data_IF_567308207954
#
_entry.id   IF_567308207954
#
_cell.length_a   1.000
_cell.length_b   1.000
_cell.length_c   1.000
_cell.angle_alpha   90.00
_cell.angle_beta   90.00
_cell.angle_gamma   90.00
#
_symmetry.space_group_name_H-M   'P 1'
#
loop_
_entity.id
_entity.type
_entity.pdbx_description
1 polymer ?
#
# COMPACT_ATOMS: atom_id res chain seq x y z
N UNK A 1 -12.79 -40.57 1.01
CA UNK A 1 -12.73 -39.89 0.33
C UNK A 1 -12.31 -38.50 0.37
N UNK A 2 -11.39 -38.24 0.59
CA UNK A 2 -10.27 -36.62 0.52
C UNK A 2 -10.24 -35.89 -0.48
N UNK A 3 -11.43 -34.60 -0.25
CA UNK A 3 -12.18 -33.38 -1.55
C UNK A 3 -10.95 -33.05 -1.70
N UNK A 4 -9.89 -33.05 -2.50
CA UNK A 4 -8.80 -31.85 -2.81
C UNK A 4 -9.76 -30.39 -3.13
N UNK A 5 -8.96 -29.54 -2.17
CA UNK A 5 -9.45 -28.22 -2.99
C UNK A 5 -8.82 -27.85 -4.30
N UNK A 6 -9.43 -27.53 -4.94
CA UNK A 6 -8.01 -26.80 -6.42
C UNK A 6 -7.25 -25.39 -5.46
N UNK A 7 -5.82 -25.67 -5.88
CA UNK A 7 -4.91 -24.73 -5.62
C UNK A 7 -5.56 -23.30 -6.38
N UNK A 8 -5.93 -22.04 -5.74
CA UNK A 8 -6.49 -20.93 -6.47
C UNK A 8 -4.89 -20.07 -7.29
N UNK A 9 -5.14 -20.50 -8.48
CA UNK A 9 -3.65 -19.87 -9.14
C UNK A 9 -3.90 -18.12 -9.17
N UNK A 10 -2.75 -17.47 -8.87
CA UNK A 10 -2.67 -16.28 -8.94
C UNK A 10 -3.19 -15.81 -10.22
N UNK A 11 -3.66 -14.62 -10.16
CA UNK A 11 -4.56 -14.08 -11.64
C UNK A 11 -2.56 -13.47 -11.60
N UNK A 12 -1.93 -13.61 -12.60
CA UNK A 12 -0.76 -12.86 -12.97
C UNK A 12 -1.54 -11.69 -13.89
N UNK A 13 -1.23 -10.66 -13.49
CA UNK A 13 -1.70 -9.48 -14.27
C UNK A 13 -0.85 -9.40 -15.41
N UNK A 14 -1.52 -9.34 -16.64
CA UNK A 14 -0.91 -9.59 -18.11
C UNK A 14 0.27 -8.75 -18.22
N UNK A 15 0.26 -7.46 -17.71
CA UNK A 15 1.39 -5.93 -17.88
C UNK A 15 2.55 -6.22 -17.90
N UNK A 16 3.67 -6.74 -18.76
CA UNK A 16 4.43 -6.94 -18.21
C UNK A 16 5.07 -5.52 -17.45
N UNK A 17 6.14 -5.69 -16.48
CA UNK A 17 6.72 -4.93 -15.47
C UNK A 17 7.98 -4.59 -16.28
N UNK A 18 7.48 -3.96 -17.17
CA UNK A 18 8.58 -2.79 -18.34
C UNK A 18 9.05 -2.03 -17.39
N UNK A 19 10.58 -1.43 -17.72
CA UNK A 19 10.63 -0.36 -17.20
C UNK A 19 10.28 0.70 -17.49
N UNK A 20 9.00 1.08 -16.57
CA UNK A 20 8.40 2.21 -16.53
C UNK A 20 8.93 3.54 -16.70
N UNK A 21 9.33 4.69 -17.15
CA UNK A 21 10.32 5.61 -16.87
C UNK A 21 8.98 6.56 -16.20
N UNK A 22 9.70 7.80 -15.38
CA UNK A 22 8.78 8.76 -15.26
C UNK A 22 8.48 9.82 -16.16
N UNK A 23 9.21 9.69 -16.98
CA UNK A 23 9.63 10.62 -18.59
C UNK A 23 8.12 9.96 -19.14
N UNK A 24 7.65 8.93 -19.83
CA UNK A 24 6.30 7.93 -19.74
C UNK A 24 5.50 8.26 -19.19
N UNK A 25 4.73 7.94 -18.11
CA UNK A 25 4.22 8.03 -17.10
C UNK A 25 3.94 10.21 -17.47
N UNK A 26 4.83 10.81 -17.74
CA UNK A 26 4.72 12.79 -17.99
C UNK A 26 3.97 12.57 -19.24
N UNK A 27 4.01 11.83 -20.39
CA UNK A 27 3.59 11.92 -21.50
C UNK A 27 2.55 11.35 -21.56
N UNK A 28 2.30 10.50 -20.89
CA UNK A 28 0.87 10.06 -20.88
C UNK A 28 -0.29 11.02 -20.24
N UNK A 29 0.63 11.44 -19.08
CA UNK A 29 -0.71 12.58 -18.37
C UNK A 29 -0.80 13.68 -18.97
N UNK A 30 -0.10 14.56 -20.31
CA UNK A 30 -0.19 15.11 -20.89
C UNK A 30 -1.12 15.03 -22.01
N UNK A 31 -0.92 13.61 -22.44
CA UNK A 31 -1.93 13.06 -23.57
C UNK A 31 -3.23 12.91 -23.05
N UNK A 32 -3.86 12.16 -21.61
CA UNK A 32 -4.91 12.67 -21.31
C UNK A 32 -4.94 13.49 -21.42
N UNK A 33 -4.70 14.77 -20.78
CA UNK A 33 -4.98 16.53 -21.03
C UNK A 33 -5.73 16.82 -22.19
N UNK A 34 -4.53 16.54 -23.18
CA UNK A 34 -5.24 16.76 -24.72
C UNK A 34 -6.27 15.87 -25.05
N UNK A 35 -6.81 14.83 -25.25
CA UNK A 35 -7.80 13.84 -25.09
C UNK A 35 -8.85 14.25 -24.54
N UNK A 36 -9.03 14.78 -22.77
CA UNK A 36 -9.93 15.06 -22.16
C UNK A 36 -10.06 16.93 -23.26
N UNK A 37 -9.25 18.04 -23.43
CA UNK A 37 -9.74 19.23 -24.18
C UNK A 37 -10.25 18.79 -25.08
N UNK A 38 -9.77 17.78 -26.14
CA UNK A 38 -10.64 17.25 -27.18
C UNK A 38 -11.95 16.71 -27.21
N UNK A 39 -12.22 15.61 -26.33
CA UNK A 39 -13.37 14.69 -25.64
C UNK A 39 -14.74 16.37 -25.83
N UNK A 40 -13.99 17.05 -24.97
CA UNK A 40 -15.05 18.25 -24.31
C UNK A 40 -15.33 19.32 -25.63
N UNK A 41 -14.08 19.63 -26.31
CA UNK A 41 -14.76 20.20 -27.69
C UNK A 41 -15.73 19.28 -29.18
N UNK A 42 -15.06 17.89 -29.01
CA UNK A 42 -15.53 17.26 -29.79
C UNK A 42 -17.31 17.08 -29.97
N UNK A 43 -17.97 17.05 -27.93
CA UNK A 43 -19.04 16.44 -27.74
C UNK A 43 -19.93 18.03 -27.91
N UNK A 44 -19.31 19.34 -27.76
CA UNK A 44 -19.68 21.09 -27.97
C UNK A 44 -20.23 20.73 -29.41
N UNK A 45 -19.32 19.58 -30.00
CA UNK A 45 -19.40 20.01 -31.69
C UNK A 45 -20.51 19.08 -32.58
N UNK A 46 -21.35 18.28 -31.19
CA UNK A 46 -22.02 16.58 -31.90
C UNK A 46 -21.13 15.79 -32.72
N UNK A 47 -19.53 15.74 -32.00
CA UNK A 47 -18.74 15.06 -33.31
C UNK A 47 -18.46 13.58 -32.28
N UNK A 48 -19.71 13.03 -32.17
CA UNK A 48 -19.71 11.86 -30.85
C UNK A 48 -18.88 10.79 -31.42
N UNK A 49 -18.53 9.91 -32.92
CA UNK A 49 -17.79 9.45 -33.17
C UNK A 49 -16.29 9.51 -32.88
N UNK A 50 -15.79 11.05 -33.21
CA UNK A 50 -14.57 11.67 -32.40
C UNK A 50 -14.37 11.45 -31.10
N UNK A 51 -15.54 11.58 -30.65
CA UNK A 51 -15.62 11.67 -29.03
C UNK A 51 -15.47 10.17 -28.30
N UNK A 52 -15.93 9.43 -29.11
CA UNK A 52 -15.73 7.43 -28.68
C UNK A 52 -14.45 7.25 -28.94
N UNK A 53 -13.27 7.32 -30.54
CA UNK A 53 -11.94 7.58 -30.36
C UNK A 53 -10.98 8.25 -29.00
N UNK A 54 -11.32 8.91 -29.03
CA UNK A 54 -10.51 9.29 -27.78
C UNK A 54 -10.94 9.23 -26.17
N UNK A 55 -11.97 8.67 -26.24
CA UNK A 55 -12.42 8.05 -25.04
C UNK A 55 -11.90 6.59 -24.57
N UNK A 56 -11.53 6.15 -25.50
CA UNK A 56 -11.00 4.74 -25.79
C UNK A 56 -9.48 4.81 -25.58
N UNK A 57 -8.67 5.72 -26.28
CA UNK A 57 -7.85 6.05 -25.77
C UNK A 57 -7.29 6.68 -24.78
N UNK A 58 -8.26 7.34 -24.13
CA UNK A 58 -7.64 8.03 -22.53
C UNK A 58 -8.33 6.87 -21.53
N UNK A 59 -9.22 5.74 -21.50
CA UNK A 59 -9.48 4.35 -21.38
C UNK A 59 -8.01 3.76 -21.08
N UNK A 60 -7.21 3.54 -22.25
CA UNK A 60 -6.18 2.79 -22.37
C UNK A 60 -5.00 3.71 -21.38
N UNK A 61 -4.71 4.58 -21.77
CA UNK A 61 -3.78 5.46 -21.10
C UNK A 61 -4.50 5.35 -19.38
N UNK A 62 -5.43 5.32 -18.85
CA UNK A 62 -5.44 5.74 -17.40
C UNK A 62 -5.21 3.94 -16.99
N UNK A 63 -5.87 2.86 -18.06
CA UNK A 63 -5.64 1.87 -17.04
C UNK A 63 -4.03 1.09 -17.39
N UNK A 64 -3.28 2.03 -18.14
CA UNK A 64 -1.88 1.89 -18.16
C UNK A 64 -1.32 2.42 -16.76
N UNK A 65 -1.29 3.72 -16.54
CA UNK A 65 -1.37 4.46 -15.21
C UNK A 65 -1.58 3.62 -13.98
N UNK A 66 -2.88 2.78 -13.97
CA UNK A 66 -3.11 2.10 -13.11
C UNK A 66 -2.31 0.70 -12.90
N UNK A 67 -2.30 0.07 -13.71
CA UNK A 67 -1.22 -0.97 -14.15
C UNK A 67 0.19 -0.73 -13.52
N UNK A 68 1.06 0.81 -13.78
CA UNK A 68 2.44 1.00 -13.20
C UNK A 68 2.40 1.40 -11.72
N UNK A 69 1.18 1.60 -11.36
CA UNK A 69 0.87 2.21 -10.22
C UNK A 69 1.05 0.71 -9.30
N UNK A 70 0.14 -0.49 -9.65
CA UNK A 70 -0.21 -1.30 -9.02
C UNK A 70 1.65 -2.53 -8.85
N UNK A 71 2.46 -1.70 -9.96
CA UNK A 71 3.33 -3.06 -10.17
C UNK A 71 4.76 -2.23 -9.25
N UNK A 72 4.23 -1.04 -8.64
CA UNK A 72 5.69 -0.35 -7.67
C UNK A 72 5.62 -1.35 -6.92
N UNK A 73 7.36 -1.78 -6.34
CA UNK A 73 6.81 -2.75 -5.60
C UNK A 73 6.78 -2.04 -4.07
N UNK A 74 5.96 -2.73 -3.31
CA UNK A 74 5.29 -2.54 -1.83
C UNK A 74 6.58 -2.29 -1.00
N UNK A 75 7.03 -1.08 -1.00
CA UNK A 75 7.93 -0.72 0.57
C UNK A 75 7.52 -1.68 1.64
N UNK A 76 7.74 -2.84 1.78
CA UNK A 76 7.51 -3.76 3.00
C UNK A 76 8.17 -2.64 4.03
N UNK A 77 7.77 -1.77 4.85
CA UNK A 77 8.36 -1.00 6.38
C UNK A 77 8.42 -1.98 6.84
N UNK A 78 9.80 -2.75 7.09
CA UNK A 78 10.00 -3.75 7.83
C UNK A 78 9.90 -3.22 9.26
N UNK A 79 8.96 -3.15 10.28
CA UNK A 79 9.41 -2.74 11.43
C UNK A 79 10.21 -2.63 11.81
N UNK A 80 11.27 -1.94 11.95
CA UNK A 80 12.76 -1.88 12.78
C UNK A 80 12.85 -2.93 13.77
N UNK A 81 13.05 -4.32 13.70
CA UNK A 81 13.18 -4.78 14.98
C UNK A 81 14.65 -4.26 15.81
N UNK A 82 14.06 -3.17 16.92
CA UNK A 82 14.75 -3.00 17.81
C UNK A 82 15.86 -3.75 18.50
N UNK A 83 17.16 -3.75 18.13
CA UNK A 83 18.28 -4.88 18.65
C UNK A 83 18.11 -4.84 20.17
N UNK A 84 17.22 -6.03 20.65
CA UNK A 84 17.54 -6.46 21.84
C UNK A 84 18.93 -6.64 22.37
N UNK A 85 19.01 -4.92 23.34
CA UNK A 85 20.56 -4.66 24.00
C UNK A 85 20.63 -6.02 24.69
N UNK A 86 21.86 -6.53 24.93
CA UNK A 86 22.28 -7.26 25.76
C UNK A 86 22.87 -6.17 27.25
N UNK A 87 22.14 -5.13 28.13
CA UNK A 87 23.39 -5.25 28.79
C UNK A 87 22.70 -5.46 30.34
N UNK A 88 23.76 -6.74 30.36
CA UNK A 88 23.93 -7.42 31.59
C UNK A 88 25.34 -6.99 31.91
N UNK A 89 25.50 -6.86 33.66
CA UNK A 89 26.77 -6.61 34.33
C UNK A 89 27.26 -4.80 33.93
N UNK A 90 26.32 -4.00 34.48
CA UNK A 90 27.05 -3.39 35.50
C UNK A 90 26.10 -2.90 36.97
N UNK A 91 26.21 -2.88 37.96
CA UNK A 91 24.93 -2.07 38.65
C UNK A 91 24.63 -3.34 40.17
N UNK A 92 25.49 -4.13 40.53
CA UNK A 92 25.40 -5.05 41.65
C UNK A 92 26.21 -5.06 42.60
N UNK A 93 26.32 -3.70 42.92
CA UNK A 93 27.19 -3.03 44.33
C UNK A 93 26.84 -1.54 43.97
N UNK A 94 25.86 -1.57 45.45
CA UNK A 94 25.50 -0.61 46.67
C UNK A 94 24.52 -0.83 47.16
N UNK A 95 23.31 -1.76 46.83
CA UNK A 95 21.93 -1.30 47.73
C UNK A 95 22.03 -2.70 48.35
N UNK A 96 22.99 -2.93 49.47
CA UNK A 96 22.80 -3.29 50.64
C UNK A 96 22.46 -2.28 51.47
N UNK A 97 21.44 -2.47 52.13
CA UNK A 97 20.91 -1.68 53.23
C UNK A 97 19.62 -1.11 53.79
N UNK A 98 18.90 -1.26 54.83
CA UNK A 98 17.49 -1.68 55.07
C UNK A 98 16.23 -1.74 54.48
N UNK A 99 15.72 -2.52 55.71
CA UNK A 99 14.51 -3.36 55.38
C UNK A 99 12.93 -2.66 55.85
N UNK A 100 12.01 -3.29 56.24
CA UNK A 100 10.83 -3.15 55.53
C UNK A 100 9.77 -2.42 55.92
N UNK A 101 8.35 -1.89 55.01
CA UNK A 101 7.14 -1.71 55.64
C UNK A 101 6.41 -0.73 54.33
N UNK A 102 5.03 -1.57 54.19
CA UNK A 102 3.88 -1.05 53.92
C UNK A 102 3.49 -0.61 52.09
N UNK A 103 2.67 -0.89 51.76
CA UNK A 103 1.84 -0.42 50.52
C UNK A 103 0.91 -1.12 49.71
N UNK A 104 -0.06 -2.19 50.31
CA UNK A 104 -0.72 -3.06 49.20
C UNK A 104 -1.25 -2.37 48.91
N UNK A 105 -1.28 -2.29 47.71
CA UNK A 105 -2.34 -1.71 46.76
C UNK A 105 -2.42 -2.94 45.92
N UNK A 106 -4.11 -3.13 45.84
CA UNK A 106 -4.74 -4.40 45.04
C UNK A 106 -4.67 -3.83 43.41
N UNK A 107 -4.76 -4.83 43.00
CA UNK A 107 -4.85 -4.57 41.17
C UNK A 107 -5.99 -4.52 40.92
N UNK A 108 -6.94 -3.70 40.35
CA UNK A 108 -8.22 -3.74 38.95
C UNK A 108 -8.04 -5.31 39.08
N UNK A 109 -9.43 -5.74 39.25
CA UNK A 109 -9.70 -6.77 37.94
C UNK A 109 -10.96 -6.34 37.04
N UNK A 110 -10.66 -6.59 35.95
CA UNK A 110 -12.01 -6.02 35.05
C UNK A 110 -12.57 -6.91 34.87
N UNK A 111 -13.70 -5.52 34.87
CA UNK A 111 -15.25 -6.13 34.63
C UNK A 111 -15.77 -7.13 33.40
N UNK A 112 -16.27 -8.48 34.00
CA UNK A 112 -16.89 -9.10 32.90
C UNK A 112 -18.39 -8.88 33.38
N UNK A 113 -18.86 -8.58 31.70
CA UNK A 113 -20.32 -8.48 31.47
C UNK A 113 -21.39 -9.63 31.50
N UNK A 114 -21.96 -9.95 32.18
CA UNK A 114 -23.00 -10.47 31.87
C UNK A 114 -24.36 -9.90 32.51
#
# INVERSE_FOLDING_TARGET
MQQATPPMMPVVSPFPSANITTEQIQKCLDENKKLILAILDNQNLGKLAECAQYQAQLQKNLMYLAAIADAQPQIATVPAQMPAHPAVQQGAYYMQQQAPQQGIFPPRMPTQFA
#
